data_IF_615185273193
#
_entry.id   IF_615185273193
#
_cell.length_a   1.000
_cell.length_b   1.000
_cell.length_c   1.000
_cell.angle_alpha   90.00
_cell.angle_beta   90.00
_cell.angle_gamma   90.00
#
_symmetry.space_group_name_H-M   'P 1'
#
loop_
_entity.id
_entity.type
_entity.pdbx_description
1 polymer ?
#
# COMPACT_ATOMS: atom_id res chain seq x y z
N UNK A 1 15.73 7.83 0.09
CA UNK A 1 15.43 7.22 1.84
C UNK A 1 14.35 8.83 1.49
N UNK A 2 13.48 8.33 1.16
CA UNK A 2 11.84 9.07 1.74
C UNK A 2 11.31 9.01 3.01
N UNK A 3 11.64 10.11 4.02
CA UNK A 3 11.05 9.79 5.55
C UNK A 3 10.35 10.56 5.47
N UNK A 4 8.12 10.55 4.99
CA UNK A 4 7.28 10.92 5.31
C UNK A 4 7.46 11.68 6.29
N UNK A 5 7.37 12.85 6.97
CA UNK A 5 7.22 13.63 8.15
C UNK A 5 5.94 14.57 8.09
N UNK A 6 5.05 14.26 8.34
CA UNK A 6 3.75 15.37 8.60
C UNK A 6 3.57 16.15 9.21
N UNK A 7 3.10 17.22 8.92
CA UNK A 7 3.41 18.76 9.20
C UNK A 7 2.25 18.97 9.68
N UNK A 8 3.05 19.93 11.03
CA UNK A 8 2.67 20.91 12.26
C UNK A 8 1.87 22.01 11.77
N UNK A 9 0.69 22.19 12.68
CA UNK A 9 -0.35 22.74 12.80
C UNK A 9 -0.98 22.84 13.79
N UNK A 10 -0.85 23.28 15.64
CA UNK A 10 -1.41 23.51 16.50
C UNK A 10 -0.25 22.72 17.71
N UNK A 11 -0.74 22.97 18.88
CA UNK A 11 0.15 23.31 19.93
C UNK A 11 0.57 22.16 20.84
N UNK A 12 0.22 20.94 20.45
CA UNK A 12 0.46 19.52 20.83
C UNK A 12 0.78 18.76 19.94
N UNK A 13 2.17 18.58 18.86
CA UNK A 13 2.32 17.42 17.47
C UNK A 13 2.59 16.39 18.21
N UNK A 14 1.69 14.68 18.14
CA UNK A 14 2.05 13.56 17.97
C UNK A 14 2.54 13.46 16.47
N UNK A 15 3.57 13.56 16.55
CA UNK A 15 4.39 13.33 14.94
C UNK A 15 4.74 11.39 15.10
N UNK A 16 4.60 10.71 13.97
CA UNK A 16 4.82 8.89 14.19
C UNK A 16 5.90 9.17 12.45
N UNK A 17 6.57 8.40 12.43
CA UNK A 17 7.53 7.98 11.24
C UNK A 17 7.20 6.38 10.72
N UNK A 18 7.03 6.62 9.44
CA UNK A 18 7.03 5.00 9.15
C UNK A 18 7.41 5.43 7.78
N UNK A 19 8.41 3.73 7.27
CA UNK A 19 8.81 3.45 6.27
C UNK A 19 9.02 1.75 6.07
N UNK A 20 9.67 1.16 4.97
CA UNK A 20 10.13 -0.03 4.69
C UNK A 20 11.49 -0.70 5.28
N UNK A 21 11.97 0.97 5.82
CA UNK A 21 13.53 0.59 5.97
C UNK A 21 13.59 1.20 7.70
N UNK A 22 14.58 0.57 8.59
CA UNK A 22 14.62 0.56 9.85
C UNK A 22 15.11 1.66 10.36
N UNK A 23 14.59 2.78 9.88
CA UNK A 23 15.22 4.37 10.63
C UNK A 23 13.91 4.68 10.74
N UNK A 24 12.22 4.04 10.64
CA UNK A 24 11.09 4.51 11.32
C UNK A 24 10.56 3.98 12.40
N UNK A 25 10.03 4.71 12.80
CA UNK A 25 9.49 4.19 14.17
C UNK A 25 8.17 2.87 13.84
N UNK A 26 7.56 3.03 12.48
CA UNK A 26 6.71 2.45 12.03
C UNK A 26 7.42 1.39 10.67
N UNK A 27 7.66 0.11 10.93
CA UNK A 27 8.30 -0.64 9.85
C UNK A 27 7.37 -1.98 9.54
N UNK A 28 8.03 -2.72 8.59
CA UNK A 28 7.05 -3.65 8.16
C UNK A 28 8.45 -4.85 7.60
N UNK A 29 7.87 -5.96 8.52
CA UNK A 29 9.15 -7.44 8.21
C UNK A 29 8.24 -8.47 7.59
N UNK A 30 9.00 -9.40 7.27
CA UNK A 30 8.60 -10.55 6.77
C UNK A 30 7.55 -10.70 5.52
N UNK A 31 7.68 -9.70 4.68
CA UNK A 31 6.51 -9.02 4.01
C UNK A 31 6.61 -10.32 2.64
N UNK A 32 5.70 -11.08 2.60
CA UNK A 32 5.14 -12.16 1.47
C UNK A 32 3.71 -11.44 0.66
N UNK A 33 3.38 -12.27 -0.57
CA UNK A 33 2.41 -12.12 -1.23
C UNK A 33 2.14 -13.28 -1.75
N UNK A 34 0.69 -12.96 -1.83
CA UNK A 34 -0.09 -14.25 -2.76
C UNK A 34 -0.14 -13.93 -4.40
N UNK A 35 -0.78 -14.94 -4.51
CA UNK A 35 -0.70 -14.71 -6.24
C UNK A 35 -1.48 -13.82 -6.82
N UNK A 36 -2.34 -12.79 -6.30
CA UNK A 36 -2.70 -11.64 -6.80
C UNK A 36 -1.72 -10.60 -6.47
N UNK A 37 -0.67 -10.82 -5.63
CA UNK A 37 -0.02 -9.79 -5.06
C UNK A 37 -0.11 -8.90 -4.00
N UNK A 38 -1.27 -9.53 -3.31
CA UNK A 38 -1.65 -9.32 -1.83
C UNK A 38 -0.70 -9.33 -0.93
N UNK A 39 -0.42 -8.45 -0.31
CA UNK A 39 0.56 -8.25 1.11
C UNK A 39 0.48 -9.04 2.16
N UNK A 40 0.85 -9.75 3.20
CA UNK A 40 0.80 -9.96 4.07
C UNK A 40 2.30 -9.66 4.95
N UNK A 41 2.67 -9.27 6.19
CA UNK A 41 3.70 -8.58 6.54
C UNK A 41 3.53 -8.47 8.70
N UNK A 42 4.37 -8.87 8.90
CA UNK A 42 4.40 -8.14 10.27
C UNK A 42 4.45 -6.78 10.52
N UNK A 43 3.93 -6.03 11.54
CA UNK A 43 4.15 -4.25 11.46
C UNK A 43 5.27 -4.39 12.95
N UNK A 44 5.94 -3.67 12.75
CA UNK A 44 6.75 -3.10 13.81
C UNK A 44 6.45 -1.63 14.32
N UNK A 45 6.56 -1.54 15.52
CA UNK A 45 6.49 0.47 16.40
C UNK A 45 7.59 -0.06 17.20
N UNK A 46 8.44 0.70 17.30
CA UNK A 46 10.06 1.12 17.24
C UNK A 46 10.49 -0.29 17.94
N UNK A 47 10.70 -1.34 17.09
CA UNK A 47 11.03 -2.65 17.10
C UNK A 47 9.61 -4.16 18.10
N UNK A 48 9.17 -3.51 18.52
CA UNK A 48 7.81 -4.37 19.40
C UNK A 48 6.53 -5.09 18.08
N UNK A 49 6.81 -6.29 18.07
CA UNK A 49 5.53 -6.54 16.69
C UNK A 49 4.28 -6.34 17.61
N UNK A 50 3.67 -5.65 16.74
CA UNK A 50 2.10 -5.20 17.03
C UNK A 50 1.38 -6.05 15.99
N UNK A 51 1.98 -7.40 15.47
CA UNK A 51 1.20 -7.99 14.94
C UNK A 51 0.84 -8.53 12.94
N UNK A 52 0.26 -9.44 12.70
CA UNK A 52 0.48 -9.70 11.50
C UNK A 52 -0.88 -8.83 10.68
N UNK A 53 -0.14 -8.20 9.52
CA UNK A 53 -1.39 -7.18 9.03
C UNK A 53 -1.29 -7.50 7.30
N UNK A 54 -2.91 -7.88 6.81
CA UNK A 54 -3.13 -8.40 5.54
C UNK A 54 -3.78 -7.29 4.76
N UNK A 55 -3.33 -7.21 3.09
CA UNK A 55 -3.75 -6.29 2.65
C UNK A 55 -5.04 -7.39 1.32
N UNK A 56 -5.98 -6.37 0.98
CA UNK A 56 -6.08 -6.99 -0.39
C UNK A 56 -6.02 -6.24 -1.53
N UNK A 57 -4.96 -5.18 -1.39
CA UNK A 57 -4.45 -4.55 -2.56
C UNK A 57 -3.38 -4.84 -2.71
N UNK A 58 -2.70 -4.84 -4.16
CA UNK A 58 -0.95 -5.71 -4.57
C UNK A 58 -0.49 -4.05 -4.50
N UNK A 59 0.96 -4.68 -3.89
CA UNK A 59 2.01 -4.10 -4.81
C UNK A 59 2.44 -2.91 -3.36
N UNK A 60 3.77 -3.56 -3.24
CA UNK A 60 4.74 -2.31 -2.13
C UNK A 60 4.53 -1.72 -1.75
N UNK A 61 3.54 -0.69 -2.81
CA UNK A 61 3.33 0.67 -2.34
C UNK A 61 2.51 1.05 -1.25
N UNK A 62 1.38 -0.35 -1.47
CA UNK A 62 0.38 -0.30 -0.24
C UNK A 62 0.63 -1.17 1.10
N UNK A 63 1.59 -1.27 1.14
CA UNK A 63 2.23 -1.69 2.64
C UNK A 63 2.94 -0.58 3.17
N UNK A 64 3.71 0.68 2.41
CA UNK A 64 3.85 1.56 3.00
C UNK A 64 2.80 2.64 3.39
N UNK A 65 1.73 2.95 2.25
CA UNK A 65 0.52 3.36 2.64
C UNK A 65 -0.27 2.63 3.85
N UNK A 66 -0.28 1.07 4.52
CA UNK A 66 -1.08 0.31 5.56
C UNK A 66 -0.16 1.33 6.55
N UNK A 67 1.50 1.54 6.49
CA UNK A 67 2.01 1.68 7.74
C UNK A 67 1.70 2.91 7.90
N UNK A 68 1.44 4.15 6.73
CA UNK A 68 1.00 5.43 7.33
C UNK A 68 -0.07 5.29 7.78
N UNK A 69 -1.49 4.60 7.75
CA UNK A 69 -3.04 4.43 8.27
C UNK A 69 -2.79 3.77 9.80
N UNK A 70 -1.73 2.71 9.99
CA UNK A 70 -1.48 2.40 11.28
C UNK A 70 -0.82 3.60 12.06
N UNK A 71 0.09 4.27 11.63
CA UNK A 71 0.76 4.86 12.17
C UNK A 71 -0.47 6.18 12.72
N UNK A 72 -0.93 6.70 11.78
CA UNK A 72 -2.32 7.34 12.12
C UNK A 72 -3.48 6.50 12.97
N UNK A 73 -3.88 5.82 12.70
CA UNK A 73 -4.84 5.11 13.59
C UNK A 73 -4.33 4.92 15.07
N UNK A 74 -3.28 4.46 15.47
CA UNK A 74 -1.94 4.90 16.69
C UNK A 74 -2.35 6.20 17.34
N UNK A 75 -2.54 7.65 16.60
CA UNK A 75 -1.87 8.36 17.06
C UNK A 75 -3.35 9.48 17.47
N UNK A 76 -4.44 8.01 16.66
CA UNK A 76 -5.90 8.45 17.03
C UNK A 76 -6.45 7.67 18.34
N UNK A 77 -5.52 6.91 18.87
CA UNK A 77 -5.61 5.69 20.30
C UNK A 77 -6.51 4.81 19.92
N UNK A 78 -6.94 4.10 18.11
CA UNK A 78 -7.04 3.19 17.61
C UNK A 78 -6.68 2.39 18.28
N UNK A 79 -7.28 1.20 18.48
CA UNK A 79 -6.63 -0.32 18.73
C UNK A 79 -6.05 -1.17 17.42
N UNK A 80 -4.79 -1.82 17.81
CA UNK A 80 -4.12 -2.12 16.73
C UNK A 80 -4.81 -3.49 15.92
N UNK A 81 -5.78 -3.80 16.14
CA UNK A 81 -6.87 -4.85 15.82
C UNK A 81 -7.53 -4.07 15.38
N UNK A 82 -8.44 -3.45 15.28
CA UNK A 82 -9.39 -2.25 14.42
C UNK A 82 -8.71 -2.17 13.38
N UNK A 83 -7.27 -1.18 13.54
CA UNK A 83 -6.82 -0.94 12.29
C UNK A 83 -6.37 -1.80 11.20
N UNK A 84 -6.07 -3.15 11.84
CA UNK A 84 -5.70 -4.36 10.98
C UNK A 84 -6.86 -4.71 10.34
N UNK A 85 -8.02 -4.62 11.02
CA UNK A 85 -9.32 -5.12 10.38
C UNK A 85 -9.69 -4.29 9.46
N UNK A 86 -9.90 -3.05 9.84
CA UNK A 86 -10.06 -2.07 8.72
C UNK A 86 -9.31 -2.16 7.30
N UNK A 87 -7.76 -2.80 7.26
CA UNK A 87 -6.88 -2.23 6.34
C UNK A 87 -7.56 -3.88 5.98
N UNK A 88 -7.47 -4.81 6.25
CA UNK A 88 -7.92 -5.91 6.13
C UNK A 88 -9.22 -6.25 5.47
N UNK A 89 -9.85 -5.19 5.56
CA UNK A 89 -11.42 -4.86 4.81
C UNK A 89 -11.18 -4.18 3.59
N UNK A 90 -10.37 -2.98 3.30
CA UNK A 90 -10.04 -2.12 2.68
C UNK A 90 -10.05 -3.06 1.23
N UNK A 91 -10.80 -3.04 0.26
CA UNK A 91 -10.85 -3.72 -1.37
C UNK A 91 -10.51 -3.14 -1.90
N UNK A 92 -9.39 -1.43 -1.73
CA UNK A 92 -9.20 -0.52 -2.53
C UNK A 92 -9.68 0.66 -3.23
N UNK A 93 -9.53 1.82 -3.53
CA UNK A 93 -10.19 2.77 -4.49
C UNK A 93 -10.36 2.33 -5.96
N UNK A 94 -11.05 3.05 -6.35
CA UNK A 94 -11.38 3.02 -7.85
C UNK A 94 -10.51 4.03 -8.60
N UNK A 95 -10.03 2.87 -10.05
CA UNK A 95 -9.08 3.29 -10.53
C UNK A 95 -7.63 3.31 -9.95
N UNK A 96 -7.27 2.14 -8.94
CA UNK A 96 -6.39 2.09 -8.41
C UNK A 96 -6.12 0.75 -8.55
N UNK A 97 -4.99 0.68 -9.58
CA UNK A 97 -4.66 -1.34 -9.69
C UNK A 97 -6.06 -2.25 -9.71
N UNK A 98 -7.40 -1.12 -10.15
CA UNK A 98 -8.42 -1.96 -10.02
C UNK A 98 -8.98 -3.10 -11.02
N UNK A 99 -9.41 -4.21 -10.53
CA UNK A 99 -9.94 -5.55 -11.36
C UNK A 99 -11.39 -5.12 -11.87
N UNK A 100 -11.27 -4.68 -13.50
CA UNK A 100 -12.43 -4.89 -13.69
C UNK A 100 -13.11 -5.72 -14.71
N UNK A 101 -12.37 -6.78 -14.66
CA UNK A 101 -13.05 -8.23 -15.27
C UNK A 101 -11.73 -8.69 -16.66
N UNK A 102 -12.31 -9.77 -16.40
CA UNK A 102 -11.73 -10.89 -17.82
C UNK A 102 -12.56 -11.65 -18.76
N UNK A 103 -12.08 -11.44 -20.15
CA UNK A 103 -12.71 -11.56 -21.31
C UNK A 103 -11.46 -12.62 -21.93
N UNK A 104 -12.09 -13.92 -22.21
CA UNK A 104 -11.54 -15.44 -22.09
C UNK A 104 -9.97 -14.82 -21.07
N UNK A 105 -8.96 -15.61 -21.71
CA UNK A 105 -7.44 -15.42 -20.78
C UNK A 105 -7.21 -13.79 -20.72
N UNK A 106 -8.05 -13.17 -20.93
CA UNK A 106 -7.46 -11.50 -21.04
C UNK A 106 -8.18 -10.78 -19.46
N UNK A 107 -7.27 -10.64 -18.29
CA UNK A 107 -7.55 -9.62 -17.38
C UNK A 107 -7.43 -7.99 -17.76
N UNK A 108 -8.46 -7.23 -17.40
CA UNK A 108 -8.73 -5.93 -17.67
C UNK A 108 -8.09 -5.41 -15.84
N UNK A 109 -7.56 -4.13 -15.91
CA UNK A 109 -7.32 -3.69 -15.17
C UNK A 109 -7.16 -1.83 -15.19
N UNK A 110 -7.40 -1.47 -14.41
CA UNK A 110 -7.88 -0.12 -14.52
C UNK A 110 -7.16 0.54 -13.72
N UNK A 111 -6.22 1.50 -13.74
CA UNK A 111 -5.61 2.13 -12.97
C UNK A 111 -5.51 4.46 -13.01
N UNK A 112 -5.77 4.74 -13.03
CA UNK A 112 -5.35 6.44 -12.97
C UNK A 112 -3.88 6.77 -12.72
N UNK A 113 -3.16 6.15 -12.60
CA UNK A 113 -1.73 6.45 -12.51
C UNK A 113 -1.11 7.44 -14.06
N UNK A 114 -0.82 8.74 -13.23
CA UNK A 114 -0.59 9.43 -14.54
C UNK A 114 1.03 9.90 -14.20
N UNK A 115 1.37 10.10 -13.39
CA UNK A 115 2.59 10.59 -12.85
C UNK A 115 4.22 9.04 -13.59
N UNK A 116 4.81 9.62 -14.28
CA UNK A 116 6.20 8.33 -13.87
C UNK A 116 6.26 7.35 -12.73
N UNK A 117 6.25 8.16 -11.56
CA UNK A 117 6.71 6.99 -10.29
C UNK A 117 5.43 6.34 -10.36
N UNK A 118 4.16 6.54 -10.82
CA UNK A 118 2.84 5.98 -10.25
C UNK A 118 2.69 4.89 -11.28
N UNK A 119 2.90 4.91 -12.56
CA UNK A 119 3.02 4.15 -14.14
C UNK A 119 3.86 2.93 -13.23
N UNK A 120 5.46 3.80 -12.77
CA UNK A 120 6.25 2.60 -13.08
C UNK A 120 5.52 1.29 -11.69
N UNK A 121 4.58 1.86 -10.54
CA UNK A 121 4.41 1.18 -9.77
C UNK A 121 3.25 -0.10 -9.70
N UNK A 122 2.34 0.84 -10.85
CA UNK A 122 1.48 0.11 -10.82
C UNK A 122 1.91 -0.97 -12.51
N UNK A 123 2.91 -0.91 -12.79
CA UNK A 123 3.58 -1.79 -13.88
C UNK A 123 4.54 -3.03 -13.00
N UNK A 124 4.92 -2.28 -12.04
CA UNK A 124 5.66 -3.30 -11.24
C UNK A 124 4.58 -4.68 -10.66
N UNK A 125 3.31 -3.63 -9.86
CA UNK A 125 2.39 -4.51 -9.31
C UNK A 125 1.76 -5.18 -10.41
N UNK A 126 1.48 -5.00 -11.87
CA UNK A 126 1.17 -6.17 -12.76
C UNK A 126 2.30 -6.90 -13.01
N UNK A 127 3.32 -7.19 -12.64
CA UNK A 127 4.12 -7.87 -13.25
C UNK A 127 4.37 -9.23 -11.76
N UNK A 128 3.88 -8.96 -11.01
CA UNK A 128 3.26 -9.59 -9.53
C UNK A 128 2.25 -10.25 -10.04
N UNK A 129 1.31 -10.32 -11.14
CA UNK A 129 0.31 -10.51 -11.53
C UNK A 129 0.25 -12.11 -12.37
N UNK A 130 -0.61 -13.14 -12.54
CA UNK A 130 -0.03 -14.28 -13.14
C UNK A 130 -0.69 -13.51 -14.21
N UNK A 131 0.40 -13.62 -15.65
CA UNK A 131 0.40 -13.36 -16.91
C UNK A 131 1.20 -14.10 -18.10
N UNK A 132 1.15 -14.33 -18.85
CA UNK A 132 1.47 -14.66 -20.25
C UNK A 132 2.77 -13.24 -21.01
N UNK A 133 1.44 -11.85 -21.02
CA UNK A 133 2.48 -11.43 -21.31
C UNK A 133 1.05 -9.64 -20.96
N UNK A 134 1.99 -8.67 -20.72
CA UNK A 134 1.40 -7.66 -20.69
C UNK A 134 0.64 -6.19 -21.65
N UNK A 135 0.14 -5.69 -21.73
CA UNK A 135 -0.04 -4.39 -22.41
C UNK A 135 -0.77 -3.10 -21.60
N UNK A 136 0.32 -2.29 -21.91
CA UNK A 136 -0.34 -1.28 -21.04
C UNK A 136 -0.80 -0.31 -22.40
N UNK A 137 -1.82 0.28 -22.46
CA UNK A 137 -3.13 1.11 -22.64
C UNK A 137 -2.73 2.44 -21.99
N UNK A 138 -1.96 3.30 -22.56
CA UNK A 138 -1.86 4.54 -21.61
C UNK A 138 -1.79 5.82 -22.14
N UNK A 139 -3.04 6.75 -21.60
CA UNK A 139 -3.59 8.21 -22.28
C UNK A 139 -3.20 9.09 -21.65
N UNK A 140 -1.59 10.17 -21.99
CA UNK A 140 -1.38 11.14 -21.20
C UNK A 140 -2.94 12.21 -20.85
N UNK A 141 -2.29 12.52 -19.34
CA UNK A 141 -3.80 13.26 -19.21
C UNK A 141 -3.59 14.49 -19.31
N UNK A 142 -1.99 15.25 -19.33
CA UNK A 142 -1.78 16.70 -19.86
C UNK A 142 -0.65 16.82 -21.04
N UNK A 143 -0.88 17.91 -21.85
CA UNK A 143 0.23 18.12 -22.71
C UNK A 143 1.13 19.21 -22.11
#
# INVERSE_FOLDING_TARGET
>A
MEVFSFFQLCHEFRTGTYGLEHDAEYTATDITYDELGHATFHVLHNGEDLGTCSLKVPGIHNVSNALASIAAGQLLDLSTEVIFDGLKDFGGTDRRFQYKGKIGDVTIIDDYAHHPTEIEATLHAAKNYPHKKIWCVFQPHTY
#
